data_IF_170076443427
#
_entry.id   IF_170076443427
#
_cell.length_a   1.000
_cell.length_b   1.000
_cell.length_c   1.000
_cell.angle_alpha   90.00
_cell.angle_beta   90.00
_cell.angle_gamma   90.00
#
_symmetry.space_group_name_H-M   'P 1'
#
loop_
_entity.id
_entity.type
_entity.pdbx_description
1 polymer ?
#
# COMPACT_ATOMS: atom_id res chain seq x y z
N UNK A 1 -4.84 7.69 49.95
CA UNK A 1 -4.09 6.16 49.39
C UNK A 1 -5.51 6.00 48.42
N UNK A 2 -5.15 6.09 47.38
CA UNK A 2 -6.56 5.82 46.32
C UNK A 2 -5.23 5.15 45.16
N UNK A 3 -5.08 3.50 45.37
CA UNK A 3 -4.28 2.96 44.29
C UNK A 3 -5.06 3.27 42.54
N UNK A 4 -4.15 3.77 41.80
CA UNK A 4 -5.01 3.79 40.24
C UNK A 4 -4.18 2.43 39.54
N UNK A 5 -5.50 2.09 39.13
CA UNK A 5 -4.75 0.35 38.07
C UNK A 5 -4.30 1.14 37.55
N UNK A 6 -3.54 0.78 36.54
CA UNK A 6 -3.01 1.31 34.87
C UNK A 6 -3.44 0.38 34.57
N UNK A 7 -4.51 0.06 33.51
CA UNK A 7 -4.83 -0.30 32.63
C UNK A 7 -4.03 -0.68 31.18
N UNK A 8 -3.28 -0.90 31.33
CA UNK A 8 -2.39 -1.57 30.09
C UNK A 8 -3.70 -1.94 28.83
N UNK A 9 -3.78 -0.93 27.98
CA UNK A 9 -4.31 -1.54 26.90
C UNK A 9 -3.22 -2.00 25.72
N UNK A 10 -3.07 -3.32 25.95
CA UNK A 10 -2.78 -4.41 25.01
C UNK A 10 -3.28 -4.18 23.83
N UNK A 11 -3.28 -3.16 23.04
CA UNK A 11 -3.78 -2.92 21.39
C UNK A 11 -3.08 -4.64 20.29
N UNK A 12 -3.53 -5.85 20.78
CA UNK A 12 -3.43 -6.68 19.84
C UNK A 12 -4.05 -6.19 18.35
N UNK A 13 -3.32 -5.60 17.24
CA UNK A 13 -3.59 -5.45 16.03
C UNK A 13 -3.91 -7.33 15.86
N UNK A 14 -5.37 -7.95 15.93
CA UNK A 14 -5.29 -9.22 15.63
C UNK A 14 -5.48 -8.54 13.83
N UNK A 15 -4.21 -8.81 13.22
CA UNK A 15 -3.93 -9.59 11.53
C UNK A 15 -4.80 -10.48 11.42
N UNK A 16 -6.42 -10.67 11.82
CA UNK A 16 -6.48 -11.92 11.26
C UNK A 16 -6.67 -11.84 9.71
N UNK A 17 -6.07 -11.97 9.00
CA UNK A 17 -6.00 -12.43 8.16
C UNK A 17 -7.21 -13.32 7.59
N UNK A 18 -8.38 -13.24 7.68
CA UNK A 18 -9.45 -13.75 6.55
C UNK A 18 -8.69 -14.52 5.55
N UNK A 19 -8.07 -15.74 6.34
CA UNK A 19 -7.90 -16.75 5.36
C UNK A 19 -9.08 -17.54 4.72
N UNK A 20 -9.89 -16.43 4.26
CA UNK A 20 -10.97 -17.54 3.39
C UNK A 20 -10.63 -18.58 2.29
N UNK A 21 -11.08 -20.05 2.23
CA UNK A 21 -10.89 -21.12 1.27
C UNK A 21 -11.06 -20.68 -0.33
N UNK A 22 -10.80 -19.60 -0.23
CA UNK A 22 -10.40 -18.65 -1.62
C UNK A 22 -8.82 -18.32 -2.25
N UNK A 23 -8.18 -18.24 -0.94
CA UNK A 23 -6.69 -18.18 -1.12
C UNK A 23 -5.62 -18.92 -1.03
N UNK A 24 -6.59 -20.76 -0.96
CA UNK A 24 -6.11 -22.11 -1.79
C UNK A 24 -5.99 -22.16 -3.17
N UNK A 25 -7.08 -21.23 -3.54
CA UNK A 25 -7.08 -21.47 -5.01
C UNK A 25 -6.18 -20.39 -5.75
N UNK A 26 -5.47 -19.73 -5.29
CA UNK A 26 -5.33 -18.88 -5.47
C UNK A 26 -3.61 -18.78 -5.39
N UNK A 27 -2.51 -19.81 -3.71
CA UNK A 27 -1.78 -19.89 -4.55
C UNK A 27 -0.76 -21.05 -5.29
N UNK A 28 -2.16 -21.61 -6.60
CA UNK A 28 -1.52 -22.62 -7.45
C UNK A 28 -1.60 -21.51 -8.53
N UNK A 29 -1.89 -20.44 -8.98
CA UNK A 29 -1.92 -19.97 -9.83
C UNK A 29 -0.53 -19.23 -9.90
N UNK A 30 0.37 -19.39 -11.09
CA UNK A 30 1.87 -19.07 -11.49
C UNK A 30 1.52 -17.30 -11.78
N UNK A 31 2.55 -16.58 -11.14
CA UNK A 31 3.11 -15.24 -11.60
C UNK A 31 2.11 -14.80 -12.99
N UNK A 32 1.18 -13.78 -12.97
CA UNK A 32 0.99 -13.56 -14.43
C UNK A 32 2.17 -13.04 -15.05
N UNK A 33 2.46 -13.83 -16.62
CA UNK A 33 3.27 -13.35 -16.69
C UNK A 33 3.67 -12.05 -17.37
N UNK A 34 2.23 -10.93 -17.34
CA UNK A 34 2.27 -10.10 -17.89
C UNK A 34 2.00 -9.42 -16.62
N UNK A 35 1.87 -7.90 -16.17
CA UNK A 35 1.16 -7.19 -15.49
C UNK A 35 -0.19 -6.92 -15.43
N UNK A 36 -0.58 -7.17 -14.57
CA UNK A 36 -2.49 -7.42 -14.73
C UNK A 36 -2.69 -5.97 -15.05
N UNK A 37 -2.48 -4.55 -14.43
CA UNK A 37 -2.76 -3.78 -14.97
C UNK A 37 -2.13 -2.64 -15.96
N UNK A 38 -2.69 -1.81 -16.98
CA UNK A 38 -2.20 -1.16 -18.28
C UNK A 38 -2.51 0.28 -17.85
N UNK A 39 -1.52 1.24 -18.74
CA UNK A 39 -1.96 2.36 -18.99
C UNK A 39 -3.05 2.72 -19.66
N UNK A 40 -4.15 3.49 -18.79
CA UNK A 40 -5.55 3.95 -19.13
C UNK A 40 -5.47 5.52 -19.58
N UNK A 41 -6.71 6.22 -20.13
CA UNK A 41 -7.03 7.33 -20.52
C UNK A 41 -8.10 7.50 -19.35
N UNK A 42 -8.10 9.00 -18.69
CA UNK A 42 -9.49 9.64 -17.73
C UNK A 42 -9.09 8.82 -16.37
N UNK A 43 -10.20 9.46 -15.26
CA UNK A 43 -10.14 9.28 -13.85
C UNK A 43 -10.67 7.70 -13.84
N UNK A 44 -10.12 6.95 -12.53
CA UNK A 44 -11.01 6.24 -11.87
C UNK A 44 -12.59 6.47 -11.60
N UNK A 45 -13.11 5.32 -11.49
CA UNK A 45 -14.39 5.08 -11.33
C UNK A 45 -14.79 5.28 -9.59
N UNK A 46 -15.37 6.04 -9.22
CA UNK A 46 -15.64 6.36 -7.96
C UNK A 46 -17.16 5.65 -6.96
N UNK A 47 -17.26 5.06 -6.19
CA UNK A 47 -18.29 4.79 -6.31
C UNK A 47 -18.17 4.53 -4.31
N UNK A 48 -19.44 5.71 -3.77
CA UNK A 48 -19.22 6.05 -2.11
C UNK A 48 -20.21 5.44 -1.34
N UNK A 49 -20.50 4.62 -0.34
CA UNK A 49 -21.05 4.63 0.44
C UNK A 49 -22.22 6.21 0.50
N UNK A 50 -23.50 6.21 0.58
CA UNK A 50 -24.16 7.40 0.93
C UNK A 50 -24.15 7.66 2.35
N UNK A 51 -24.16 8.60 2.87
CA UNK A 51 -23.54 8.99 4.25
C UNK A 51 -22.45 9.05 4.46
N UNK A 52 -20.94 8.60 4.03
CA UNK A 52 -19.76 9.22 4.27
C UNK A 52 -19.32 10.18 3.97
N UNK A 53 -18.08 10.78 5.58
CA UNK A 53 -18.78 11.95 5.25
C UNK A 53 -17.47 12.92 3.92
N UNK A 54 -17.78 13.75 3.55
CA UNK A 54 -17.70 14.45 2.37
C UNK A 54 -16.46 15.08 2.04
N UNK A 55 -15.68 15.35 4.03
CA UNK A 55 -14.34 15.55 3.94
C UNK A 55 -13.42 14.70 3.82
N UNK A 56 -13.47 13.58 4.32
CA UNK A 56 -12.88 12.44 4.52
C UNK A 56 -12.96 11.68 3.19
N UNK A 57 -13.81 11.36 2.41
CA UNK A 57 -13.91 11.40 0.84
C UNK A 57 -13.30 12.18 0.32
N UNK A 58 -12.68 13.52 0.10
CA UNK A 58 -12.24 14.15 -0.20
C UNK A 58 -10.84 14.59 0.01
N UNK A 59 -10.02 14.19 1.12
CA UNK A 59 -8.45 13.18 1.47
C UNK A 59 -8.12 12.27 0.08
N UNK A 60 -9.02 11.32 0.30
CA UNK A 60 -8.58 9.58 -0.15
C UNK A 60 -8.81 10.26 -2.14
N UNK A 61 -9.55 10.98 -1.94
CA UNK A 61 -10.03 11.50 -4.11
C UNK A 61 -8.11 12.12 -3.79
N UNK A 62 -7.81 13.20 -3.60
CA UNK A 62 -6.93 14.35 -3.82
C UNK A 62 -5.52 13.62 -2.90
N UNK A 63 -5.47 12.57 -2.84
CA UNK A 63 -4.34 11.41 -2.43
C UNK A 63 -3.85 10.76 -3.93
N UNK A 64 -5.20 9.75 -4.44
CA UNK A 64 -5.45 9.31 -5.46
C UNK A 64 -5.25 10.03 -6.74
N UNK A 65 -5.52 11.39 -6.83
CA UNK A 65 -4.95 12.24 -7.91
C UNK A 65 -3.59 12.46 -7.58
N UNK A 66 -3.36 13.10 -6.50
CA UNK A 66 -1.69 13.27 -6.46
C UNK A 66 -1.03 12.53 -7.17
N UNK A 67 -1.48 11.13 -6.71
CA UNK A 67 -0.59 9.85 -7.45
C UNK A 67 -0.83 9.52 -8.56
N UNK A 68 -1.89 9.75 -9.09
CA UNK A 68 -2.46 9.72 -10.92
C UNK A 68 -1.64 10.63 -11.31
N UNK A 69 -1.48 11.68 -10.51
CA UNK A 69 -0.86 12.65 -11.88
C UNK A 69 0.89 12.94 -11.48
N UNK A 70 1.30 11.65 -10.48
CA UNK A 70 3.05 11.33 -10.85
C UNK A 70 3.12 10.15 -11.35
N UNK A 71 2.50 9.16 -10.66
CA UNK A 71 3.04 8.02 -11.53
C UNK A 71 1.82 7.63 -13.05
N UNK A 72 1.22 8.34 -13.13
CA UNK A 72 0.37 7.97 -14.78
C UNK A 72 -1.06 7.38 -14.17
N UNK A 73 -1.72 7.22 -14.74
CA UNK A 73 -3.06 6.30 -14.89
C UNK A 73 -2.99 5.05 -15.42
N UNK A 74 -3.17 4.31 -14.48
CA UNK A 74 -3.27 2.61 -14.60
C UNK A 74 -4.66 1.85 -14.34
N UNK A 75 -4.51 0.81 -14.46
CA UNK A 75 -6.13 0.61 -14.20
C UNK A 75 -6.78 -0.82 -15.70
N UNK A 76 -7.99 -0.01 -15.66
CA UNK A 76 -9.10 0.38 -15.27
C UNK A 76 -8.89 0.54 -13.48
N UNK A 77 -9.53 1.19 -13.01
CA UNK A 77 -9.65 1.18 -11.63
C UNK A 77 -10.54 1.71 -11.00
N UNK A 78 -11.34 0.95 -10.00
CA UNK A 78 -12.34 1.24 -9.50
C UNK A 78 -12.06 1.63 -7.60
N UNK A 79 -12.79 2.63 -7.39
CA UNK A 79 -12.61 3.27 -5.75
C UNK A 79 -13.93 2.82 -4.77
N UNK A 80 -13.58 2.40 -3.87
CA UNK A 80 -14.91 1.50 -3.23
C UNK A 80 -14.35 2.60 -1.71
N UNK A 81 -15.44 3.58 -1.35
CA UNK A 81 -15.06 4.47 -0.31
C UNK A 81 -16.56 4.25 0.38
N UNK A 82 -16.22 3.49 2.05
CA UNK A 82 -17.44 3.27 2.75
C UNK A 82 -17.04 4.24 4.23
N UNK A 83 -17.90 4.03 5.34
CA UNK A 83 -17.52 3.85 6.27
C UNK A 83 -19.12 5.08 7.38
N UNK A 84 -18.35 4.86 8.34
CA UNK A 84 -19.55 5.35 9.25
C UNK A 84 -19.08 6.59 10.11
N UNK A 85 -19.56 7.82 10.20
CA UNK A 85 -19.06 8.69 10.90
C UNK A 85 -19.28 8.67 12.66
N UNK A 86 -20.04 7.88 12.72
CA UNK A 86 -20.50 7.87 14.46
C UNK A 86 -21.29 6.35 14.19
N UNK A 87 -21.56 5.96 15.73
CA UNK A 87 -21.70 4.86 15.97
C UNK A 87 -23.59 4.79 15.28
N UNK A 88 -24.11 5.09 14.21
CA UNK A 88 -25.57 4.92 13.97
C UNK A 88 -25.10 4.14 12.82
N UNK A 89 -26.44 3.18 12.94
CA UNK A 89 -26.56 1.83 11.80
C UNK A 89 -26.29 2.84 10.30
N UNK A 90 -25.84 2.13 9.48
CA UNK A 90 -25.84 2.56 7.70
C UNK A 90 -27.57 2.29 7.45
N UNK A 91 -28.04 3.04 6.74
CA UNK A 91 -29.09 3.03 5.66
C UNK A 91 -29.74 1.45 5.55
N UNK A 92 -31.03 0.83 5.59
CA UNK A 92 -30.31 -0.68 4.81
C UNK A 92 -30.71 -0.26 3.66
N UNK A 93 -31.29 0.76 2.81
CA UNK A 93 -31.26 0.65 1.64
C UNK A 93 -30.26 1.57 1.13
N UNK A 94 -29.51 2.61 1.53
CA UNK A 94 -27.87 2.92 1.37
C UNK A 94 -27.06 1.27 1.40
N UNK A 95 -27.21 0.80 2.21
CA UNK A 95 -25.83 -0.99 2.06
C UNK A 95 -26.41 -1.70 0.83
N UNK A 96 -27.85 -1.82 0.97
CA UNK A 96 -28.59 -2.37 -0.68
C UNK A 96 -28.34 -1.94 -1.65
N UNK A 97 -28.06 -0.40 -1.92
CA UNK A 97 -27.61 0.14 -3.02
C UNK A 97 -26.26 -0.08 -3.27
N UNK A 98 -25.07 -0.42 -2.57
CA UNK A 98 -24.19 0.11 -2.34
C UNK A 98 -23.44 -1.30 -2.58
N UNK A 99 -24.10 -2.56 -1.60
CA UNK A 99 -23.78 -3.95 -2.36
C UNK A 99 -23.99 -4.15 -3.57
N UNK A 100 -24.45 -4.20 -4.33
CA UNK A 100 -25.99 -4.14 -5.49
C UNK A 100 -24.97 -3.72 -6.53
N UNK A 101 -24.90 -2.33 -6.19
CA UNK A 101 -23.29 -1.71 -7.61
C UNK A 101 -22.12 -2.23 -7.41
N UNK A 102 -21.81 -2.48 -6.14
CA UNK A 102 -20.59 -3.34 -6.24
C UNK A 102 -20.58 -4.64 -7.30
N UNK A 103 -21.46 -5.58 -6.33
CA UNK A 103 -21.71 -6.84 -7.47
C UNK A 103 -22.05 -7.14 -8.94
N UNK A 104 -22.63 -6.12 -9.45
CA UNK A 104 -23.10 -5.41 -10.74
C UNK A 104 -21.46 -5.07 -11.41
N UNK A 105 -20.91 -4.45 -10.71
CA UNK A 105 -19.67 -3.98 -11.54
C UNK A 105 -18.70 -5.38 -11.21
N UNK A 106 -18.70 -6.09 -9.71
CA UNK A 106 -17.74 -7.23 -9.66
C UNK A 106 -17.71 -8.46 -10.81
N UNK A 107 -19.44 -8.82 -10.73
CA UNK A 107 -19.84 -9.93 -12.07
C UNK A 107 -19.33 -9.52 -13.56
N UNK A 108 -19.98 -8.58 -13.43
CA UNK A 108 -19.85 -8.11 -15.19
C UNK A 108 -18.85 -8.55 -16.15
N UNK A 109 -19.01 -9.36 -17.11
CA UNK A 109 -18.41 -10.01 -17.98
C UNK A 109 -17.86 -11.11 -17.35
N UNK A 110 -18.06 -11.59 -16.35
CA UNK A 110 -17.56 -12.52 -15.58
C UNK A 110 -18.56 -14.06 -15.51
N UNK A 111 -18.66 -15.18 -15.25
CA UNK A 111 -19.84 -16.30 -15.18
C UNK A 111 -20.43 -16.20 -13.71
N UNK A 112 -19.81 -15.32 -12.77
CA UNK A 112 -20.52 -15.26 -11.33
C UNK A 112 -21.66 -14.40 -11.16
N UNK A 113 -22.78 -14.95 -10.37
CA UNK A 113 -23.93 -14.06 -10.56
C UNK A 113 -23.65 -12.98 -9.60
N UNK A 114 -25.11 -12.00 -9.28
CA UNK A 114 -25.13 -11.33 -8.10
C UNK A 114 -25.37 -11.66 -6.88
N UNK A 115 -26.30 -12.80 -7.15
CA UNK A 115 -26.61 -13.95 -5.53
C UNK A 115 -25.25 -14.41 -4.69
N UNK A 116 -24.50 -14.50 -6.02
CA UNK A 116 -22.91 -15.55 -5.44
C UNK A 116 -22.05 -14.28 -4.70
N UNK A 117 -22.18 -13.37 -5.25
CA UNK A 117 -21.40 -12.15 -4.74
C UNK A 117 -21.97 -11.79 -3.79
N UNK A 118 -22.91 -11.27 -3.75
CA UNK A 118 -24.08 -10.70 -1.98
C UNK A 118 -23.33 -10.67 -0.65
N UNK A 119 -23.35 -12.29 -0.29
CA UNK A 119 -22.82 -12.38 0.54
C UNK A 119 -21.14 -12.12 1.38
N UNK A 120 -20.20 -12.37 0.04
CA UNK A 120 -19.14 -12.02 -0.04
C UNK A 120 -18.89 -10.24 0.45
N UNK A 121 -19.65 -10.03 -0.15
CA UNK A 121 -19.46 -8.39 -0.13
C UNK A 121 -19.98 -7.73 0.97
N UNK A 122 -21.20 -8.50 1.62
CA UNK A 122 -21.66 -8.07 2.78
C UNK A 122 -20.86 -7.97 4.00
N UNK A 123 -20.18 -9.54 3.83
CA UNK A 123 -18.87 -9.37 5.04
C UNK A 123 -17.69 -8.51 4.75
N UNK A 124 -17.26 -8.21 3.96
CA UNK A 124 -15.93 -7.95 3.11
C UNK A 124 -15.81 -6.45 3.22
N UNK A 125 -17.25 -5.99 3.24
CA UNK A 125 -17.63 -4.43 3.10
C UNK A 125 -18.60 -3.69 4.34
N UNK A 126 -19.47 -4.27 4.85
CA UNK A 126 -20.76 -3.68 5.19
C UNK A 126 -20.19 -4.21 6.86
N UNK A 127 -19.91 -5.59 7.09
CA UNK A 127 -19.80 -5.95 8.36
C UNK A 127 -18.60 -5.19 9.07
N UNK A 128 -17.35 -4.83 7.90
CA UNK A 128 -16.32 -4.22 8.18
C UNK A 128 -16.35 -2.47 8.15
N UNK A 129 -17.38 -2.02 7.80
CA UNK A 129 -17.66 -0.73 8.00
C UNK A 129 -18.32 -0.70 9.00
N UNK A 130 -19.07 -1.96 9.78
CA UNK A 130 -20.10 -1.50 11.12
C UNK A 130 -19.11 -2.29 11.95
N UNK A 131 -18.12 -2.80 12.21
CA UNK A 131 -17.57 -2.78 13.06
C UNK A 131 -16.43 -1.93 13.09
N UNK A 132 -15.85 -0.70 12.69
CA UNK A 132 -15.74 0.42 12.81
C UNK A 132 -14.25 -0.28 13.02
N UNK A 133 -13.54 -1.35 12.16
CA UNK A 133 -12.02 -1.32 11.97
C UNK A 133 -11.77 -0.46 10.62
N UNK A 134 -10.40 0.28 10.44
CA UNK A 134 -10.09 0.94 9.20
C UNK A 134 -9.30 -0.26 8.27
N UNK A 135 -9.87 -0.14 7.08
CA UNK A 135 -9.58 -0.89 6.24
C UNK A 135 -8.68 0.24 5.09
N UNK A 136 -7.58 -0.05 4.44
CA UNK A 136 -7.21 0.32 3.10
C UNK A 136 -6.83 -0.52 2.56
N UNK A 137 -6.89 -1.17 1.12
CA UNK A 137 -6.14 -1.81 0.12
C UNK A 137 -6.46 -1.62 -1.32
N UNK A 138 -5.20 -2.09 -2.49
CA UNK A 138 -5.72 -2.91 -3.36
C UNK A 138 -5.44 -4.20 -3.26
N UNK A 139 -7.16 -4.41 -4.63
CA UNK A 139 -7.58 -6.15 -4.77
C UNK A 139 -7.61 -5.77 -6.38
N UNK A 140 -8.11 -6.86 -7.42
CA UNK A 140 -8.31 -6.72 -8.70
C UNK A 140 -9.42 -7.66 -9.09
N UNK A 141 -10.08 -8.09 -10.10
CA UNK A 141 -10.29 -8.45 -10.71
C UNK A 141 -10.27 -8.99 -11.85
N UNK A 142 -9.85 -10.41 -12.12
CA UNK A 142 -8.53 -11.27 -13.01
C UNK A 142 -9.37 -11.98 -14.51
N UNK A 143 -11.09 -12.13 -13.57
CA UNK A 143 -11.68 -12.51 -14.28
C UNK A 143 -12.11 -11.95 -16.00
N UNK A 144 -12.42 -10.81 -15.52
CA UNK A 144 -12.56 -10.01 -16.59
C UNK A 144 -11.86 -10.11 -17.55
N UNK A 145 -12.35 -9.73 -19.52
CA UNK A 145 -10.97 -9.77 -20.48
C UNK A 145 -10.04 -9.10 -20.35
N UNK A 146 -9.86 -7.48 -19.45
CA UNK A 146 -8.91 -6.86 -19.00
C UNK A 146 -9.01 -6.69 -16.99
N UNK A 147 -8.32 -6.93 -16.87
CA UNK A 147 -7.86 -6.88 -14.85
C UNK A 147 -8.30 -5.70 -14.23
N UNK A 148 -9.54 -5.31 -13.77
CA UNK A 148 -9.41 -3.89 -13.35
C UNK A 148 -9.10 -4.25 -11.68
N UNK A 149 -8.60 -3.25 -11.44
CA UNK A 149 -8.03 -2.78 -9.83
C UNK A 149 -9.43 -2.38 -9.32
N UNK A 150 -9.28 -2.88 -7.79
CA UNK A 150 -10.27 -2.46 -6.92
C UNK A 150 -9.40 -1.87 -5.66
N UNK A 151 -9.77 -0.53 -5.56
CA UNK A 151 -9.08 0.13 -4.76
C UNK A 151 -10.12 0.25 -3.42
N UNK A 152 -10.05 -0.23 -2.34
CA UNK A 152 -10.72 -0.40 -1.10
C UNK A 152 -10.60 0.59 0.18
N UNK A 153 -11.06 1.65 0.83
CA UNK A 153 -11.25 2.64 1.49
C UNK A 153 -12.29 2.19 2.66
N UNK A 154 -12.36 1.93 4.05
CA UNK A 154 -13.45 1.65 4.49
C UNK A 154 -12.68 2.19 6.21
N UNK A 155 -13.73 2.64 6.50
CA UNK A 155 -13.81 3.78 7.90
C UNK A 155 -12.33 4.43 7.92
N UNK A 156 -11.95 5.22 7.06
CA UNK A 156 -10.71 5.93 6.71
C UNK A 156 -11.12 7.63 6.80
N UNK A 157 -11.48 7.71 8.51
CA UNK A 157 -11.99 9.24 8.83
C UNK A 157 -10.94 9.20 10.28
N UNK A 158 -11.40 10.59 10.75
CA UNK A 158 -10.64 11.42 12.05
C UNK A 158 -9.46 10.35 13.03
N UNK A 159 -10.35 9.21 13.68
CA UNK A 159 -9.44 8.93 14.47
C UNK A 159 -8.77 7.87 13.77
N UNK A 160 -8.56 7.71 12.71
CA UNK A 160 -7.36 6.76 11.68
C UNK A 160 -6.16 7.94 11.86
N UNK A 161 -6.20 9.11 11.85
CA UNK A 161 -5.17 9.87 11.66
C UNK A 161 -4.85 10.28 12.97
N UNK A 162 -5.72 9.51 14.14
CA UNK A 162 -5.39 10.60 15.66
C UNK A 162 -4.24 10.43 15.69
N UNK A 163 -3.39 10.86 16.75
CA UNK A 163 -2.11 10.28 17.47
C UNK A 163 -1.03 10.22 16.96
N UNK A 164 -0.99 11.20 15.75
CA UNK A 164 0.07 11.35 14.66
C UNK A 164 0.74 10.26 14.28
N UNK A 165 0.07 9.36 13.16
CA UNK A 165 0.20 7.42 13.03
C UNK A 165 0.25 7.65 11.76
N UNK A 166 -0.50 8.69 11.15
CA UNK A 166 -0.60 9.28 9.93
C UNK A 166 -0.78 11.29 10.05
N UNK A 167 0.23 11.15 9.08
CA UNK A 167 0.40 12.91 9.56
C UNK A 167 -0.48 13.66 8.90
N UNK A 168 -0.89 13.31 7.75
CA UNK A 168 -1.71 13.70 6.39
C UNK A 168 -2.49 12.66 6.00
N UNK A 169 -3.78 13.31 6.37
CA UNK A 169 -4.92 12.65 5.50
C UNK A 169 -4.99 12.05 3.78
N UNK A 170 -4.16 12.34 3.24
CA UNK A 170 -3.89 12.50 2.13
C UNK A 170 -3.16 11.35 1.44
N UNK A 171 -2.22 10.74 2.49
CA UNK A 171 -1.43 9.72 2.16
C UNK A 171 -1.74 8.52 2.31
N UNK A 172 -3.10 8.13 2.46
CA UNK A 172 -4.03 6.92 2.35
C UNK A 172 -4.55 6.37 0.36
N UNK A 173 -4.61 7.51 0.08
CA UNK A 173 -4.85 7.41 -1.24
C UNK A 173 -4.05 7.99 -2.50
N UNK A 174 -2.97 8.64 -1.77
CA UNK A 174 -1.28 7.83 -2.42
C UNK A 174 -0.74 6.59 -2.45
N UNK A 175 -0.74 6.00 -1.07
CA UNK A 175 -0.48 4.87 -0.93
C UNK A 175 -0.91 3.60 -1.89
N UNK A 176 -2.28 3.51 -1.53
CA UNK A 176 -3.02 2.23 -2.41
C UNK A 176 -2.99 2.65 -4.01
N UNK A 177 -2.88 4.13 -4.50
CA UNK A 177 -2.79 4.29 -6.12
C UNK A 177 -1.40 3.84 -6.61
N UNK A 178 0.04 3.85 -5.43
CA UNK A 178 1.27 3.96 -5.55
C UNK A 178 0.75 1.86 -6.09
N UNK A 179 0.33 1.18 -5.34
CA UNK A 179 0.29 -0.29 -5.92
C UNK A 179 -0.86 -0.70 -7.04
N UNK A 180 -1.39 0.53 -7.45
CA UNK A 180 -2.01 0.24 -8.76
C UNK A 180 -1.03 0.55 -9.88
N UNK A 181 0.05 1.41 -9.79
CA UNK A 181 0.80 1.52 -10.76
C UNK A 181 1.93 0.51 -10.47
N UNK A 182 2.51 0.55 -9.54
CA UNK A 182 3.60 -0.67 -9.31
C UNK A 182 3.13 -2.05 -10.14
N UNK A 183 1.88 -2.69 -9.95
CA UNK A 183 1.34 -3.83 -10.14
C UNK A 183 0.99 -3.80 -12.07
N UNK A 184 1.11 -2.29 -12.50
CA UNK A 184 1.69 -2.11 -13.98
C UNK A 184 2.99 -2.52 -14.61
N UNK A 185 3.86 -2.77 -13.56
CA UNK A 185 5.39 -3.57 -14.39
C UNK A 185 5.35 -4.70 -13.74
N UNK A 186 4.63 -5.58 -13.21
CA UNK A 186 4.60 -6.76 -12.44
C UNK A 186 5.06 -6.91 -11.05
N UNK A 187 5.24 -8.27 -10.55
CA UNK A 187 5.70 -8.40 -9.11
C UNK A 187 6.72 -8.20 -8.95
N UNK A 188 6.86 -7.56 -7.38
CA UNK A 188 8.12 -7.27 -6.90
C UNK A 188 7.90 -7.26 -5.24
N UNK A 189 9.02 -7.12 -4.63
CA UNK A 189 9.09 -7.95 -3.37
C UNK A 189 8.44 -7.03 -2.44
N UNK A 190 7.72 -7.92 -1.10
CA UNK A 190 6.68 -7.26 -0.20
C UNK A 190 7.17 -5.97 0.06
N UNK A 191 8.45 -5.91 0.47
CA UNK A 191 9.21 -4.47 0.78
C UNK A 191 9.56 -3.39 0.04
N UNK A 192 9.31 -4.01 -1.43
CA UNK A 192 9.68 -2.57 -2.22
C UNK A 192 8.12 -2.08 -3.08
N UNK A 193 7.36 -3.38 -2.49
CA UNK A 193 5.85 -2.83 -3.11
C UNK A 193 5.01 -1.42 -1.96
N UNK A 194 5.57 -2.26 -0.80
CA UNK A 194 5.05 -1.62 0.63
C UNK A 194 6.10 -0.20 0.86
N UNK A 195 7.09 -0.48 0.87
CA UNK A 195 8.26 0.58 1.31
C UNK A 195 7.79 1.30 -0.07
N UNK A 196 7.82 1.31 -0.87
CA UNK A 196 7.55 2.14 -2.36
C UNK A 196 6.25 2.88 -1.92
N UNK A 197 5.15 2.36 -1.92
CA UNK A 197 4.13 3.14 -1.00
C UNK A 197 4.10 4.12 -0.46
N UNK A 198 4.97 4.20 0.51
CA UNK A 198 5.18 4.97 2.26
C UNK A 198 6.28 5.88 1.32
N UNK A 199 7.33 5.41 0.86
CA UNK A 199 8.20 6.21 0.10
C UNK A 199 7.32 7.09 -0.21
N UNK A 200 6.08 6.99 -1.52
CA UNK A 200 5.92 8.20 -2.39
C UNK A 200 4.64 8.68 -1.59
N UNK A 201 3.94 8.19 -0.44
CA UNK A 201 3.51 9.34 0.67
C UNK A 201 4.76 10.12 0.97
N UNK A 202 5.58 10.27 1.31
CA UNK A 202 6.26 11.09 1.51
C UNK A 202 7.25 12.03 0.58
N UNK A 203 7.43 11.21 -0.20
CA UNK A 203 7.69 11.95 -1.84
C UNK A 203 6.56 13.02 -1.91
N UNK A 204 5.38 12.46 -2.20
CA UNK A 204 4.79 13.50 -3.35
C UNK A 204 3.98 14.31 -2.31
N UNK A 205 3.78 14.38 -0.85
CA UNK A 205 3.18 15.71 -0.27
C UNK A 205 4.63 16.43 0.27
N UNK A 206 5.71 16.12 -0.36
CA UNK A 206 7.18 17.22 -0.04
C UNK A 206 7.16 17.96 -1.45
N UNK A 207 7.14 16.97 -2.70
CA UNK A 207 6.94 18.09 -3.61
C UNK A 207 5.94 18.83 -3.67
N UNK A 208 4.09 18.49 -2.82
CA UNK A 208 3.40 19.99 -3.41
C UNK A 208 3.74 20.89 -1.73
N UNK A 209 5.17 20.81 -1.41
CA UNK A 209 5.42 21.96 -0.67
C UNK A 209 4.50 21.23 1.15
N UNK A 210 3.96 20.31 1.24
CA UNK A 210 2.90 20.48 2.74
C UNK A 210 3.93 19.89 3.77
N UNK A 211 4.97 19.04 3.54
CA UNK A 211 5.75 18.40 4.72
C UNK A 211 7.51 18.84 4.05
N UNK A 212 8.09 18.32 4.80
CA UNK A 212 9.50 18.15 3.92
C UNK A 212 9.64 16.82 3.89
N UNK A 213 10.26 15.75 2.97
CA UNK A 213 10.72 14.59 2.60
C UNK A 213 11.22 14.25 4.18
N UNK A 214 12.21 14.48 4.44
CA UNK A 214 12.81 13.88 5.93
C UNK A 214 11.91 13.89 6.97
N UNK A 215 10.48 14.42 6.97
CA UNK A 215 9.26 14.38 7.90
C UNK A 215 9.09 12.93 8.53
N UNK A 216 8.77 12.27 7.21
CA UNK A 216 7.80 11.46 7.49
C UNK A 216 8.91 10.01 7.78
N UNK A 217 9.54 9.80 6.94
CA UNK A 217 10.70 9.08 6.99
C UNK A 217 11.82 9.53 7.89
N UNK A 218 11.89 9.87 8.48
CA UNK A 218 12.73 10.04 10.17
C UNK A 218 12.03 9.75 11.08
N UNK A 219 10.57 9.48 11.23
CA UNK A 219 9.92 9.23 12.35
C UNK A 219 9.71 7.98 12.30
N UNK A 220 9.61 6.97 10.94
CA UNK A 220 9.77 5.74 11.10
C UNK A 220 10.87 5.04 11.36
N UNK A 221 11.81 5.77 11.09
CA UNK A 221 13.67 5.82 11.34
C UNK A 221 13.89 4.92 12.22
N UNK A 222 13.14 4.54 13.48
CA UNK A 222 13.33 4.21 14.92
C UNK A 222 12.58 2.95 14.72
N UNK A 223 11.93 2.49 14.26
CA UNK A 223 11.20 1.05 13.99
C UNK A 223 11.74 0.36 12.88
N UNK A 224 12.24 1.12 11.32
CA UNK A 224 13.30 0.53 11.10
C UNK A 224 14.68 0.16 11.27
N UNK A 225 15.04 0.82 12.11
CA UNK A 225 16.22 0.49 12.70
C UNK A 225 15.92 -1.11 14.19
N UNK A 226 14.94 -0.57 14.73
CA UNK A 226 14.98 -1.21 16.00
C UNK A 226 14.78 -3.47 15.29
N UNK A 227 14.21 -3.34 13.98
CA UNK A 227 14.78 -4.84 13.53
C UNK A 227 15.63 -5.04 13.50
N UNK A 228 16.50 -4.60 13.76
CA UNK A 228 18.50 -5.22 13.67
C UNK A 228 18.53 -5.84 15.05
N UNK A 229 18.00 -5.67 15.90
CA UNK A 229 18.12 -6.33 17.26
C UNK A 229 17.52 -7.87 17.18
N UNK A 230 16.55 -7.88 15.74
CA UNK A 230 15.47 -9.40 15.89
C UNK A 230 17.26 -10.16 14.59
N UNK A 231 18.01 -9.52 14.55
CA UNK A 231 18.83 -10.81 13.59
C UNK A 231 18.03 -10.29 11.74
N UNK A 232 16.94 -9.92 11.83
CA UNK A 232 15.96 -9.83 10.23
C UNK A 232 16.17 -8.88 9.59
N UNK A 233 16.30 -9.09 8.32
CA UNK A 233 16.21 -8.02 7.30
C UNK A 233 15.46 -7.67 6.57
N UNK A 234 15.80 -6.67 5.37
CA UNK A 234 14.46 -6.76 4.14
C UNK A 234 14.37 -7.80 2.98
N UNK A 235 15.51 -8.39 3.26
CA UNK A 235 15.47 -9.56 2.08
C UNK A 235 14.09 -10.95 3.02
N UNK A 236 14.37 -10.83 4.39
CA UNK A 236 13.50 -11.95 4.96
C UNK A 236 11.79 -11.57 4.21
N UNK A 237 11.62 -10.59 4.01
CA UNK A 237 10.08 -9.76 3.51
C UNK A 237 10.36 -9.60 2.27
N UNK A 238 10.80 -10.59 1.14
CA UNK A 238 10.08 -10.43 -0.60
C UNK A 238 9.07 -11.35 -0.23
N UNK A 239 8.72 -11.54 0.35
CA UNK A 239 7.68 -12.88 0.05
C UNK A 239 6.23 -12.80 1.27
N UNK A 240 5.50 -12.05 1.65
CA UNK A 240 4.94 -12.02 2.46
C UNK A 240 3.96 -13.46 3.39
N UNK A 241 3.89 -13.79 1.92
CA UNK A 241 2.60 -15.17 1.80
C UNK A 241 3.83 -16.41 2.22
N UNK A 242 4.87 -16.33 1.81
CA UNK A 242 5.68 -17.11 2.39
C UNK A 242 6.49 -17.19 3.44
N UNK A 243 6.34 -16.09 4.19
CA UNK A 243 6.95 -15.96 5.42
C UNK A 243 6.53 -16.62 6.53
N UNK A 244 7.54 -16.90 7.60
CA UNK A 244 7.08 -17.63 8.55
C UNK A 244 6.63 -16.75 9.43
N UNK A 245 5.68 -17.09 10.45
CA UNK A 245 5.02 -16.24 11.64
C UNK A 245 6.45 -15.36 12.42
N UNK A 246 7.30 -16.02 12.86
CA UNK A 246 8.05 -15.44 13.38
C UNK A 246 8.80 -14.30 12.63
N UNK A 247 8.54 -14.29 11.51
CA UNK A 247 9.20 -12.85 10.24
C UNK A 247 7.82 -12.11 10.08
N UNK A 248 6.66 -12.96 10.03
CA UNK A 248 4.99 -11.99 9.43
C UNK A 248 4.84 -11.08 10.34
N UNK A 249 5.29 -11.59 11.73
CA UNK A 249 5.16 -10.56 13.00
C UNK A 249 5.83 -8.91 12.95
N UNK A 250 6.87 -9.21 12.52
CA UNK A 250 7.36 -7.51 11.77
C UNK A 250 7.04 -7.04 10.10
N UNK A 251 5.93 -7.31 9.84
CA UNK A 251 5.86 -7.33 8.20
C UNK A 251 5.84 -5.30 8.37
N UNK A 252 5.09 -5.05 9.53
CA UNK A 252 5.14 -3.34 9.39
C UNK A 252 6.61 -2.69 9.59
N UNK A 253 7.97 -3.52 10.25
CA UNK A 253 8.91 -2.65 10.36
C UNK A 253 10.39 -3.18 9.30
N UNK A 254 9.67 -4.42 8.43
CA UNK A 254 10.46 -4.58 7.31
C UNK A 254 9.48 -4.40 5.98
N UNK A 255 8.67 -4.18 5.58
CA UNK A 255 7.81 -4.36 4.38
C UNK A 255 7.63 -2.77 4.30
N UNK A 256 7.32 -1.90 5.38
CA UNK A 256 6.61 -0.22 5.18
C UNK A 256 8.17 0.49 6.13
N UNK A 257 8.45 0.23 7.13
CA UNK A 257 9.31 1.49 7.76
C UNK A 257 11.11 1.30 7.16
N UNK A 258 11.71 0.13 7.08
CA UNK A 258 12.83 -0.99 6.02
C UNK A 258 12.48 -0.44 4.66
N UNK A 259 11.50 -0.87 4.34
CA UNK A 259 11.50 -0.93 2.94
C UNK A 259 11.25 0.24 2.38
N UNK A 260 10.55 1.20 2.87
CA UNK A 260 10.32 3.02 2.52
C UNK A 260 11.93 3.45 2.29
N UNK A 261 12.79 3.07 3.75
CA UNK A 261 14.85 3.49 3.57
C UNK A 261 15.13 2.98 2.33
N UNK A 262 14.85 1.72 2.17
CA UNK A 262 15.67 0.96 1.21
C UNK A 262 15.23 1.15 -0.31
N UNK A 263 14.05 1.78 -0.18
CA UNK A 263 13.62 2.56 -1.82
C UNK A 263 14.43 3.67 -1.66
N UNK A 264 14.34 4.71 -0.45
CA UNK A 264 15.03 5.87 -0.47
C UNK A 264 16.36 5.53 -1.04
N UNK A 265 16.69 4.60 -0.09
CA UNK A 265 18.88 4.06 -0.66
C UNK A 265 18.71 3.80 -2.25
N UNK A 266 18.35 2.89 -2.83
CA UNK A 266 18.22 2.29 -4.16
C UNK A 266 18.23 3.98 -4.99
N UNK A 267 17.31 4.54 -4.93
CA UNK A 267 16.80 5.49 -5.97
C UNK A 267 18.39 6.51 -5.68
N UNK A 268 19.14 6.65 -4.08
CA UNK A 268 20.08 7.21 -3.94
C UNK A 268 21.31 6.57 -4.55
N UNK A 269 21.01 5.37 -4.47
CA UNK A 269 22.55 4.63 -4.99
C UNK A 269 22.40 4.63 -6.63
N UNK A 270 21.40 4.91 -7.38
CA UNK A 270 21.54 5.25 -9.13
C UNK A 270 22.10 6.31 -9.15
N UNK A 271 23.03 6.22 -10.33
CA UNK A 271 24.01 7.27 -11.14
C UNK A 271 22.91 8.67 -10.74
N UNK A 272 21.47 9.12 -11.26
CA UNK A 272 21.38 9.94 -11.41
C UNK A 272 20.75 10.77 -10.21
N UNK A 273 20.35 9.50 -9.05
CA UNK A 273 19.82 9.66 -7.80
C UNK A 273 18.11 10.93 -7.86
N UNK A 274 17.37 10.05 -8.92
CA UNK A 274 16.48 10.64 -9.44
C UNK A 274 15.19 9.90 -9.58
N UNK A 275 13.95 10.18 -8.69
CA UNK A 275 12.79 9.71 -8.04
C UNK A 275 12.12 9.67 -9.71
N UNK A 276 12.21 10.23 -10.56
CA UNK A 276 11.83 10.28 -12.29
C UNK A 276 12.10 9.43 -12.68
N UNK A 277 13.66 8.63 -12.76
CA UNK A 277 14.14 7.98 -13.63
C UNK A 277 14.01 6.85 -12.62
N UNK A 278 13.66 6.63 -11.18
CA UNK A 278 12.86 5.32 -10.34
C UNK A 278 11.83 4.99 -11.24
N UNK A 279 10.70 6.04 -11.47
CA UNK A 279 9.49 5.68 -12.15
C UNK A 279 9.81 5.30 -13.63
N UNK A 280 10.38 6.08 -14.51
CA UNK A 280 10.22 5.99 -15.83
C UNK A 280 11.58 5.13 -16.28
N UNK A 281 12.47 4.65 -15.85
CA UNK A 281 13.29 3.58 -15.76
C UNK A 281 13.60 2.40 -15.39
N UNK A 282 13.20 2.17 -14.06
CA UNK A 282 13.64 1.38 -13.02
C UNK A 282 12.03 0.31 -13.52
N UNK A 283 10.84 1.05 -12.93
CA UNK A 283 9.94 0.05 -13.30
C UNK A 283 9.79 -0.53 -14.61
N UNK A 284 9.97 0.25 -15.62
CA UNK A 284 9.77 -0.65 -17.05
C UNK A 284 10.69 -1.59 -17.31
N UNK A 285 11.70 -1.76 -16.20
CA UNK A 285 12.86 -2.78 -16.47
C UNK A 285 12.71 -3.71 -15.69
N UNK A 286 11.35 -4.01 -14.71
CA UNK A 286 10.81 -5.09 -14.18
C UNK A 286 9.91 -5.62 -14.97
N UNK A 287 9.18 -5.26 -15.84
CA UNK A 287 8.57 -6.05 -16.92
C UNK A 287 9.66 -7.23 -17.76
N UNK A 288 10.63 -6.00 -17.72
CA UNK A 288 11.73 -6.61 -18.91
C UNK A 288 12.67 -7.86 -17.95
N UNK A 289 12.70 -7.72 -17.12
CA UNK A 289 14.22 -8.37 -16.49
C UNK A 289 13.80 -9.06 -14.95
N UNK A 290 12.18 -8.81 -14.95
CA UNK A 290 11.97 -9.51 -13.58
C UNK A 290 12.19 -8.34 -11.90
N UNK A 291 12.37 -7.53 -11.15
CA UNK A 291 12.73 -6.80 -10.26
C UNK A 291 14.07 -7.25 -10.02
N UNK A 292 14.36 -8.39 -9.81
CA UNK A 292 15.85 -9.01 -9.23
C UNK A 292 16.59 -8.25 -10.41
N UNK A 293 16.64 -8.72 -12.07
CA UNK A 293 17.62 -8.05 -12.90
C UNK A 293 17.36 -6.61 -13.23
N UNK A 294 15.98 -5.96 -12.80
CA UNK A 294 15.96 -4.77 -12.84
C UNK A 294 17.17 -3.25 -11.77
N UNK A 295 16.91 -4.05 -10.75
CA UNK A 295 17.55 -3.79 -9.78
C UNK A 295 18.82 -3.77 -9.63
N UNK A 296 19.48 -4.82 -10.33
CA UNK A 296 20.88 -5.41 -10.91
C UNK A 296 21.60 -4.13 -11.96
N UNK A 297 20.82 -4.24 -12.69
CA UNK A 297 21.32 -3.18 -14.24
C UNK A 297 20.73 -1.77 -13.61
N UNK A 298 20.30 -1.32 -12.79
CA UNK A 298 19.85 -0.07 -12.57
C UNK A 298 20.65 0.26 -11.57
N UNK A 299 21.13 -0.15 -10.48
CA UNK A 299 22.21 0.10 -10.03
C UNK A 299 23.86 -0.22 -9.94
N UNK A 300 23.99 -0.55 -11.46
CA UNK A 300 25.09 -1.27 -11.75
C UNK A 300 25.91 -2.23 -10.44
N UNK A 301 24.95 -3.15 -10.08
CA UNK A 301 25.69 -4.27 -9.35
C UNK A 301 25.34 -5.83 -9.81
N UNK A 302 26.02 -6.82 -9.21
CA UNK A 302 26.39 -8.15 -9.75
C UNK A 302 24.83 -8.57 -9.33
N UNK A 303 23.94 -8.49 -8.39
CA UNK A 303 23.17 -9.27 -8.06
C UNK A 303 22.03 -8.44 -6.56
N UNK A 304 20.87 -8.90 -6.72
CA UNK A 304 20.08 -8.86 -5.18
C UNK A 304 21.10 -8.42 -3.59
N UNK A 305 21.91 -9.90 -3.36
CA UNK A 305 22.10 -10.00 -2.39
C UNK A 305 23.31 -8.77 -2.36
N UNK A 306 24.10 -8.54 -3.21
CA UNK A 306 25.16 -7.24 -3.27
C UNK A 306 24.16 -5.69 -2.70
N UNK A 307 22.81 -5.45 -3.10
CA UNK A 307 22.07 -4.37 -2.52
C UNK A 307 21.97 -5.08 -1.37
N UNK A 308 21.10 -5.75 -0.82
CA UNK A 308 20.79 -6.28 0.85
C UNK A 308 22.32 -6.04 1.78
N UNK A 309 23.30 -6.66 1.47
CA UNK A 309 24.98 -6.34 2.11
C UNK A 309 24.82 -4.57 2.21
N UNK A 310 24.72 -3.86 1.23
CA UNK A 310 24.85 -2.40 0.91
C UNK A 310 23.86 -1.46 1.82
N UNK A 311 22.51 -2.27 1.60
CA UNK A 311 21.70 -1.48 2.71
C UNK A 311 21.84 -1.82 4.06
N UNK A 312 22.61 -2.65 4.20
CA UNK A 312 22.54 -3.16 5.91
C UNK A 312 23.63 -2.37 6.37
N UNK A 313 25.07 -2.08 5.72
CA UNK A 313 25.45 -1.17 5.85
C UNK A 313 25.23 -0.13 6.16
N UNK A 314 24.77 1.08 5.22
CA UNK A 314 23.98 1.75 5.29
C UNK A 314 22.27 2.14 6.61
N UNK A 315 21.89 1.13 7.09
CA UNK A 315 21.62 0.84 8.14
C UNK A 315 22.13 0.86 9.17
N UNK A 316 23.45 0.80 9.47
CA UNK A 316 24.75 0.54 10.59
C UNK A 316 24.92 2.23 10.54
N UNK A 317 25.27 3.26 9.91
CA UNK A 317 25.24 4.20 9.71
C UNK A 317 24.14 4.98 10.63
N UNK A 318 25.12 6.35 11.09
CA UNK A 318 24.80 7.31 12.72
C UNK A 318 23.12 8.03 11.59
N UNK A 319 22.04 8.00 12.60
CA UNK A 319 20.97 8.73 11.80
C UNK A 319 20.88 9.92 10.87
N UNK A 320 21.88 11.10 11.59
CA UNK A 320 22.47 11.95 11.00
C UNK A 320 22.63 11.63 9.12
N UNK A 321 23.68 10.87 9.28
CA UNK A 321 23.91 10.30 8.00
C UNK A 321 23.33 9.73 6.84
N UNK A 322 22.39 8.92 7.39
CA UNK A 322 20.87 7.97 6.70
C UNK A 322 19.96 9.72 6.43
N UNK A 323 19.84 10.59 6.87
CA UNK A 323 18.66 11.40 6.74
C UNK A 323 18.92 12.35 5.75
N UNK A 324 20.85 12.33 5.70
CA UNK A 324 21.11 13.44 4.55
C UNK A 324 21.12 12.73 3.11
N UNK A 325 20.84 11.62 2.54
CA UNK A 325 20.45 10.85 1.47
C UNK A 325 19.20 11.09 0.82
N UNK A 326 18.49 12.14 1.48
CA UNK A 326 17.05 12.50 1.28
C UNK A 326 17.40 13.91 0.65
N UNK A 327 18.23 14.67 1.18
CA UNK A 327 18.46 16.12 0.58
C UNK A 327 19.65 15.58 -0.95
N UNK A 328 19.99 14.85 -0.81
CA UNK A 328 20.42 14.44 -2.26
C UNK A 328 19.14 13.81 -3.66
N UNK A 329 18.04 13.37 -3.13
CA UNK A 329 17.45 12.97 -4.09
C UNK A 329 16.83 14.24 -5.10
N UNK A 330 16.80 13.69 -6.43
CA UNK A 330 16.03 14.93 -7.19
C UNK A 330 15.22 14.66 -8.04
N UNK A 331 14.10 15.28 -8.40
CA UNK A 331 12.85 14.94 -8.89
C UNK A 331 13.07 14.43 -10.08
#
# INVERSE_FOLDING_TARGET
MKRGSACLLTTTLLLIGCLSSADDERAARSSPKEPPFIKVEGPPTYHVLEGYDPKWRAYILEGIEMARAYWGSYGPTHVWIGGREDTRPIDAASKEAFVTEYCRWRTAGTERTLEECRPHVTERFIDVIESDQPEAYLSWVDEKPQAEAELVFLNVHEWYHEEDRIPDPVLRGIHEYTHVFQMGFGTMPTWMMEGGAVFAESWLVHLQGRRPLAFNLSRIMQRARSIRDTGLTIADMEDIDSASEDVAKYHMQLAYDSGAWAVAYLIHRSPERSVSRYRDVFHPMVTKLGWEGALSRYLEIENKQAFYAAFERFMDLPREEQVKILDELKP
#
